data_IF_663025583718
#
_entry.id   IF_663025583718
#
_cell.length_a   1.000
_cell.length_b   1.000
_cell.length_c   1.000
_cell.angle_alpha   90.00
_cell.angle_beta   90.00
_cell.angle_gamma   90.00
#
_symmetry.space_group_name_H-M   'P 1'
#
loop_
_entity.id
_entity.type
_entity.pdbx_description
1 polymer ?
#
# COMPACT_ATOMS: atom_id res chain seq x y z
N UNK A 1 -9.89 -16.85 6.57
CA UNK A 1 -11.15 -16.19 6.78
C UNK A 1 -11.68 -15.48 8.03
N UNK A 2 -10.51 -15.60 9.51
CA UNK A 2 -11.05 -14.51 10.09
C UNK A 2 -9.24 -13.28 9.57
N UNK A 3 -8.35 -13.85 9.71
CA UNK A 3 -6.80 -13.08 9.67
C UNK A 3 -7.11 -11.83 8.28
N UNK A 4 -8.05 -11.73 7.67
CA UNK A 4 -7.94 -10.97 6.14
C UNK A 4 -9.07 -10.15 6.62
N UNK A 5 -10.15 -10.40 7.38
CA UNK A 5 -11.50 -9.62 7.74
C UNK A 5 -10.23 -8.80 8.95
N UNK A 6 -10.11 -9.27 10.01
CA UNK A 6 -9.53 -8.46 11.10
C UNK A 6 -7.81 -7.46 10.25
N UNK A 7 -7.62 -7.97 9.11
CA UNK A 7 -6.49 -6.80 8.78
C UNK A 7 -7.68 -5.79 8.17
N UNK A 8 -8.30 -6.05 7.04
CA UNK A 8 -9.54 -4.66 6.41
C UNK A 8 -9.99 -4.02 7.80
N UNK A 9 -10.23 -4.14 9.04
CA UNK A 9 -10.78 -3.40 10.60
C UNK A 9 -9.51 -3.01 10.64
N UNK A 10 -7.88 -3.18 10.30
CA UNK A 10 -7.00 -2.43 10.87
C UNK A 10 -6.79 -0.82 9.98
N UNK A 11 -7.13 -0.99 8.70
CA UNK A 11 -7.40 -0.11 8.10
C UNK A 11 -8.36 1.03 8.06
N UNK A 12 -9.42 0.78 8.96
CA UNK A 12 -10.38 1.17 9.32
C UNK A 12 -10.50 3.31 9.08
N UNK A 13 -9.14 3.39 10.11
CA UNK A 13 -9.30 4.76 9.47
C UNK A 13 -8.84 5.51 8.26
N UNK A 14 -8.17 4.82 7.51
CA UNK A 14 -8.12 5.12 6.01
C UNK A 14 -9.64 5.40 5.54
N UNK A 15 -10.38 4.39 5.40
CA UNK A 15 -11.70 3.80 5.20
C UNK A 15 -12.51 5.60 5.45
N UNK A 16 -12.54 6.40 6.88
CA UNK A 16 -13.27 7.24 7.38
C UNK A 16 -13.02 8.53 6.48
N UNK A 17 -11.62 8.57 5.98
CA UNK A 17 -11.06 10.17 5.57
C UNK A 17 -11.65 10.75 3.98
N UNK A 18 -11.81 11.70 3.82
CA UNK A 18 -12.31 12.43 3.17
C UNK A 18 -11.32 11.73 1.66
N UNK A 19 -12.20 11.48 0.42
CA UNK A 19 -11.47 10.83 -0.60
C UNK A 19 -10.17 12.05 -1.31
N UNK A 20 -10.51 13.15 -0.85
CA UNK A 20 -9.43 14.08 -1.35
C UNK A 20 -8.06 13.51 -0.35
N UNK A 21 -8.38 13.35 1.15
CA UNK A 21 -7.24 12.98 1.39
C UNK A 21 -6.77 11.53 1.55
N UNK A 22 -7.89 10.86 1.04
CA UNK A 22 -7.46 9.35 0.43
C UNK A 22 -6.35 9.12 -0.69
N UNK A 23 -6.92 9.90 -1.78
CA UNK A 23 -6.27 10.16 -3.11
C UNK A 23 -4.62 10.79 -2.68
N UNK A 24 -4.60 11.58 -2.03
CA UNK A 24 -3.45 12.83 -1.27
C UNK A 24 -2.60 11.62 -0.79
N UNK A 25 -2.79 11.05 0.38
CA UNK A 25 -1.78 10.04 0.68
C UNK A 25 -1.79 8.39 0.11
N UNK A 26 -2.61 8.14 -1.28
CA UNK A 26 -2.35 7.00 -2.07
C UNK A 26 -1.39 7.88 -3.02
N UNK A 27 -1.19 8.77 -3.57
CA UNK A 27 -0.21 9.33 -4.43
C UNK A 27 0.83 9.32 -4.00
N UNK A 28 0.82 9.67 -2.53
CA UNK A 28 2.52 10.11 -2.12
C UNK A 28 2.75 8.46 -1.77
N UNK A 29 2.23 7.27 -1.16
CA UNK A 29 2.43 6.32 -1.21
C UNK A 29 3.17 6.03 -2.36
N UNK A 30 2.20 6.11 -3.12
CA UNK A 30 2.98 5.40 -4.68
C UNK A 30 4.63 5.84 -5.30
N UNK A 31 4.57 7.55 -4.50
CA UNK A 31 6.17 7.84 -4.83
C UNK A 31 7.27 6.87 -3.60
N UNK A 32 6.60 7.11 -2.67
CA UNK A 32 7.81 6.21 -1.92
C UNK A 32 7.73 4.47 -1.98
N UNK A 33 6.95 4.15 -3.05
CA UNK A 33 7.08 2.60 -3.37
C UNK A 33 8.34 2.32 -4.39
N UNK A 34 8.72 3.62 -5.07
CA UNK A 34 9.81 3.61 -6.01
C UNK A 34 10.79 4.49 -5.22
N UNK A 35 10.84 4.67 -3.85
CA UNK A 35 11.92 5.77 -3.43
C UNK A 35 12.51 5.08 -2.05
N UNK A 36 13.33 4.10 -2.15
CA UNK A 36 13.64 3.37 -0.70
C UNK A 36 14.47 3.84 0.47
N UNK A 37 15.19 4.91 -0.22
CA UNK A 37 15.92 6.21 0.76
C UNK A 37 14.39 7.13 1.57
N UNK A 38 13.45 7.40 0.64
CA UNK A 38 12.51 8.28 1.25
C UNK A 38 11.74 7.00 2.49
N UNK A 39 11.62 5.73 1.86
CA UNK A 39 10.45 4.97 2.90
C UNK A 39 11.34 4.45 3.92
N UNK A 40 13.00 4.61 3.83
CA UNK A 40 13.50 4.13 5.17
C UNK A 40 13.67 5.15 6.26
N UNK A 41 13.49 6.79 5.60
CA UNK A 41 13.48 7.72 6.61
C UNK A 41 12.13 7.82 6.95
N UNK A 42 11.21 7.74 6.45
CA UNK A 42 9.87 7.59 6.29
C UNK A 42 9.48 6.90 7.65
N UNK A 43 9.94 5.26 7.19
CA UNK A 43 9.53 4.63 8.77
C UNK A 43 10.49 5.31 10.05
N UNK A 44 11.59 5.20 9.98
CA UNK A 44 12.44 5.88 10.92
C UNK A 44 11.87 7.04 11.90
N UNK A 45 11.44 8.18 11.19
CA UNK A 45 10.54 8.83 11.75
C UNK A 45 9.01 8.77 12.41
N UNK A 46 8.79 7.95 11.86
CA UNK A 46 7.56 6.79 12.48
C UNK A 46 8.03 6.43 13.59
N UNK A 47 8.35 5.87 13.62
CA UNK A 47 9.65 4.71 14.96
C UNK A 47 9.48 5.81 15.91
N UNK A 48 10.45 7.22 15.70
CA UNK A 48 10.50 8.01 16.87
C UNK A 48 9.23 8.71 17.53
N UNK A 49 8.18 8.86 16.37
CA UNK A 49 7.31 9.88 17.22
C UNK A 49 6.25 8.83 17.52
N UNK A 50 5.97 7.21 16.83
CA UNK A 50 5.48 6.26 17.83
C UNK A 50 6.24 5.81 19.31
N UNK A 51 7.40 6.15 19.37
CA UNK A 51 8.21 6.15 20.31
C UNK A 51 7.93 6.65 21.36
N UNK A 52 7.90 8.29 21.19
CA UNK A 52 8.05 9.42 22.10
C UNK A 52 9.10 10.03 21.98
N UNK A 53 10.56 9.61 21.52
CA UNK A 53 12.25 9.73 22.04
C UNK A 53 12.21 10.41 19.83
N UNK A 54 12.38 11.42 19.87
CA UNK A 54 13.16 12.20 18.21
C UNK A 54 14.70 11.80 18.57
N UNK A 55 14.94 10.62 17.60
CA UNK A 55 16.84 10.13 17.97
C UNK A 55 17.20 11.02 16.65
N UNK A 56 18.84 10.89 16.90
CA UNK A 56 19.74 11.43 16.15
C UNK A 56 19.67 10.71 14.96
N UNK A 57 19.00 9.44 14.48
CA UNK A 57 18.72 8.78 13.47
C UNK A 57 17.96 9.11 12.61
N UNK A 58 16.74 9.54 12.96
CA UNK A 58 15.64 10.21 12.00
C UNK A 58 15.86 11.58 11.61
N UNK A 59 16.78 12.09 12.61
CA UNK A 59 17.42 13.54 11.82
C UNK A 59 18.26 13.21 11.04
N UNK A 60 19.16 12.70 10.89
CA UNK A 60 20.46 12.15 9.85
C UNK A 60 19.50 11.84 8.57
N UNK A 61 18.38 10.67 8.79
CA UNK A 61 17.57 10.24 8.05
C UNK A 61 16.97 11.53 6.91
N UNK A 62 16.43 12.46 7.30
CA UNK A 62 15.86 13.45 6.71
C UNK A 62 17.13 14.32 6.50
N UNK A 63 18.14 14.61 6.87
CA UNK A 63 19.29 15.00 5.95
C UNK A 63 19.93 14.35 5.08
N UNK A 64 19.99 13.09 5.10
CA UNK A 64 20.17 12.31 3.63
C UNK A 64 19.12 12.65 2.55
N UNK A 65 17.95 13.26 2.95
CA UNK A 65 16.66 13.17 1.65
C UNK A 65 17.06 14.55 1.36
N UNK A 66 16.57 14.24 -0.75
CA UNK A 66 16.53 15.91 -1.31
C UNK A 66 15.53 16.44 -0.69
N UNK A 67 15.54 17.74 -1.09
CA UNK A 67 14.21 18.88 -1.01
C UNK A 67 13.22 17.77 -1.40
N UNK A 68 13.04 17.32 -2.42
CA UNK A 68 11.64 16.78 -2.99
C UNK A 68 11.58 15.69 -1.83
N UNK A 69 12.29 15.01 -1.61
CA UNK A 69 11.80 13.54 -0.51
C UNK A 69 11.64 13.94 0.92
N UNK A 70 11.89 15.45 1.18
CA UNK A 70 11.73 16.09 2.30
C UNK A 70 10.18 16.68 2.71
N UNK A 71 9.73 17.10 1.01
CA UNK A 71 8.33 17.63 0.97
C UNK A 71 7.51 16.32 0.84
N UNK A 72 7.86 15.18 0.15
CA UNK A 72 6.96 14.45 0.27
C UNK A 72 6.73 13.80 1.64
N UNK A 73 7.59 13.28 2.26
CA UNK A 73 7.71 12.63 3.79
C UNK A 73 7.22 13.94 4.60
N UNK A 74 7.29 15.42 4.38
CA UNK A 74 6.26 16.20 5.38
C UNK A 74 4.73 16.31 4.97
N UNK A 75 4.32 15.96 3.48
CA UNK A 75 3.10 15.75 3.48
C UNK A 75 2.51 14.69 3.39
N UNK A 76 3.32 13.46 3.54
CA UNK A 76 2.47 12.67 4.22
C UNK A 76 2.64 12.87 5.80
N UNK A 77 3.16 13.02 6.80
CA UNK A 77 3.14 13.50 8.03
C UNK A 77 1.93 13.89 8.38
N UNK A 78 1.62 15.34 7.67
CA UNK A 78 0.63 15.99 7.71
C UNK A 78 -0.85 15.33 7.14
N UNK A 79 -0.58 14.65 6.18
CA UNK A 79 -2.01 14.00 5.31
C UNK A 79 -2.55 13.17 6.75
N UNK A 80 -1.45 12.45 7.75
CA UNK A 80 -1.44 10.65 8.43
C UNK A 80 -2.09 11.81 10.14
N UNK A 81 -2.22 13.09 10.06
CA UNK A 81 -2.52 13.87 11.09
C UNK A 81 -1.30 14.40 12.37
N UNK A 82 -0.13 14.07 11.85
CA UNK A 82 1.26 14.91 12.30
C UNK A 82 1.07 16.65 11.90
N UNK A 83 1.27 17.73 13.37
CA UNK A 83 1.04 18.46 13.06
C UNK A 83 2.72 18.93 13.35
N UNK A 84 2.85 19.80 11.87
CA UNK A 84 4.39 19.87 11.73
C UNK A 84 4.52 21.89 12.27
N UNK A 85 5.27 22.28 13.31
CA UNK A 85 5.22 23.51 13.86
C UNK A 85 6.14 24.19 13.02
N UNK A 86 7.09 23.69 12.53
CA UNK A 86 8.40 23.94 11.40
C UNK A 86 8.22 23.95 10.15
N UNK A 87 9.82 24.15 9.08
CA UNK A 87 9.48 23.71 7.82
C UNK A 87 9.70 22.10 7.85
N UNK A 88 10.19 21.72 8.95
CA UNK A 88 10.57 20.35 8.78
C UNK A 88 10.31 19.00 10.13
N UNK A 89 9.64 18.22 10.29
CA UNK A 89 9.55 17.36 11.36
C UNK A 89 10.12 17.57 12.24
N UNK A 90 9.83 17.43 13.43
CA UNK A 90 10.19 17.96 14.68
C UNK A 90 10.08 17.20 16.15
N UNK A 91 10.93 17.80 17.22
CA UNK A 91 10.34 16.97 18.82
C UNK A 91 9.19 17.69 19.28
N UNK A 92 9.55 18.91 18.39
CA UNK A 92 8.04 20.07 19.30
C UNK A 92 6.29 19.38 18.39
N UNK A 93 6.45 18.61 17.44
CA UNK A 93 5.49 18.47 16.81
C UNK A 93 4.12 17.24 17.52
N UNK A 94 3.37 17.16 16.90
CA UNK A 94 1.71 17.05 17.50
C UNK A 94 1.33 15.42 17.09
N UNK A 95 1.35 14.78 17.29
CA UNK A 95 0.05 13.67 16.40
C UNK A 95 -1.34 14.01 16.94
N UNK A 96 -2.04 14.75 16.40
CA UNK A 96 -3.28 15.23 16.28
C UNK A 96 -4.84 14.51 16.14
N UNK A 97 -4.45 13.35 15.41
CA UNK A 97 -4.93 11.94 15.11
C UNK A 97 -4.26 10.83 15.52
N UNK A 98 -4.16 10.15 16.38
CA UNK A 98 -3.28 9.21 17.01
C UNK A 98 -4.12 8.02 15.84
N UNK A 99 -5.00 7.57 15.76
CA UNK A 99 -5.32 6.13 15.31
C UNK A 99 -4.87 6.17 13.67
N UNK A 100 -5.30 7.59 12.86
CA UNK A 100 -4.72 7.54 11.56
C UNK A 100 -3.25 7.58 11.56
N UNK A 101 -2.65 7.92 12.61
CA UNK A 101 -1.03 7.97 12.20
C UNK A 101 -0.44 6.55 12.29
N UNK A 102 -1.37 5.63 13.78
CA UNK A 102 -0.56 4.62 14.11
C UNK A 102 -1.06 3.84 12.60
N UNK A 103 -2.10 3.61 12.27
CA UNK A 103 -2.87 3.01 10.49
C UNK A 103 -1.48 3.45 9.93
N UNK A 104 -1.51 4.53 9.85
CA UNK A 104 -0.06 4.59 8.65
C UNK A 104 1.16 4.28 9.08
N UNK A 105 1.85 4.15 10.03
CA UNK A 105 3.08 3.86 10.23
C UNK A 105 2.58 2.26 10.42
N UNK A 106 2.05 1.69 10.76
CA UNK A 106 1.37 0.04 10.73
C UNK A 106 1.92 -0.62 9.00
N UNK A 107 1.36 0.27 8.35
CA UNK A 107 1.40 0.23 6.72
C UNK A 107 2.60 0.23 6.77
N UNK A 108 3.45 1.75 7.01
CA UNK A 108 4.80 1.72 6.56
C UNK A 108 5.77 0.67 6.75
N UNK A 109 5.50 0.37 8.45
CA UNK A 109 6.44 -0.47 8.36
C UNK A 109 6.59 -2.15 8.22
N UNK A 110 4.90 -2.48 7.70
CA UNK A 110 4.93 -3.23 6.87
C UNK A 110 5.44 -2.90 5.04
N UNK A 111 5.48 -2.00 4.65
CA UNK A 111 6.19 -1.74 3.37
C UNK A 111 7.79 -1.79 3.59
N UNK A 112 8.32 -0.88 4.92
CA UNK A 112 9.81 -1.17 4.95
C UNK A 112 10.43 -2.74 4.78
N UNK A 113 9.40 -3.62 5.83
CA UNK A 113 9.55 -4.79 5.78
C UNK A 113 9.53 -5.61 4.75
N UNK A 114 9.31 -5.47 3.61
CA UNK A 114 9.01 -5.77 1.90
C UNK A 114 10.50 -6.40 1.39
N UNK A 115 10.53 -7.09 1.23
CA UNK A 115 11.78 -8.10 0.34
C UNK A 115 12.16 -6.78 -0.47
N UNK A 116 13.33 -6.67 -0.71
CA UNK A 116 13.93 -5.96 -2.33
C UNK A 116 13.56 -6.30 -3.70
N UNK A 117 12.98 -5.11 -3.71
CA UNK A 117 12.48 -4.92 -4.89
C UNK A 117 10.77 -5.29 -5.08
N UNK A 118 10.39 -6.02 -4.12
CA UNK A 118 9.07 -6.14 -3.68
C UNK A 118 7.71 -4.64 -3.88
N UNK A 119 9.07 -3.81 -3.46
CA UNK A 119 8.01 -2.59 -3.44
C UNK A 119 8.01 -1.45 -4.42
N UNK A 120 9.12 -2.12 -5.81
CA UNK A 120 8.74 -1.40 -6.59
C UNK A 120 7.77 -2.39 -7.48
N UNK A 121 7.66 -3.41 -7.30
CA UNK A 121 6.80 -4.03 -8.04
C UNK A 121 5.33 -3.83 -7.81
N UNK A 122 5.29 -3.71 -6.64
CA UNK A 122 4.19 -3.17 -6.11
C UNK A 122 3.34 -1.33 -6.34
N UNK A 123 4.27 -0.84 -6.21
CA UNK A 123 4.03 0.30 -7.19
C UNK A 123 3.96 0.29 -8.15
N UNK A 124 4.78 -0.36 -8.99
CA UNK A 124 4.08 -1.13 -10.31
C UNK A 124 2.85 -1.43 -10.49
N UNK A 125 2.22 -2.24 -9.80
CA UNK A 125 0.62 -2.96 -9.41
C UNK A 125 -0.21 -1.87 -9.37
N UNK A 126 0.73 -0.78 -8.61
CA UNK A 126 -0.42 0.57 -8.47
C UNK A 126 -0.89 1.37 -9.45
N UNK A 127 0.39 1.45 -10.23
CA UNK A 127 -0.10 2.01 -11.88
C UNK A 127 -0.94 1.26 -12.54
N UNK A 128 -0.89 0.26 -12.43
CA UNK A 128 -1.66 -0.91 -13.34
C UNK A 128 -3.09 -1.04 -13.06
N UNK A 129 -3.25 -0.53 -11.46
CA UNK A 129 -4.96 -0.56 -11.30
C UNK A 129 -5.06 -2.49 -10.75
N UNK A 130 -4.12 -2.66 -10.34
CA UNK A 130 -4.26 -4.13 -10.36
C UNK A 130 -4.26 -4.86 -8.57
N UNK A 131 -4.12 -3.77 -8.18
CA UNK A 131 -4.46 -4.25 -6.42
C UNK A 131 -5.75 -4.93 -5.85
N UNK A 132 -7.07 -4.47 -6.44
CA UNK A 132 -8.33 -5.18 -6.36
C UNK A 132 -8.23 -6.51 -6.59
N UNK A 133 -7.89 -7.06 -8.19
CA UNK A 133 -7.05 -8.38 -8.44
C UNK A 133 -6.12 -8.96 -7.29
N UNK A 134 -5.01 -8.35 -6.56
CA UNK A 134 -4.37 -8.93 -5.99
C UNK A 134 -4.95 -9.03 -4.54
N UNK A 135 -5.94 -8.15 -3.82
CA UNK A 135 -6.47 -9.02 -2.70
C UNK A 135 -7.42 -9.53 -2.72
N UNK A 136 -8.25 -9.90 -4.14
CA UNK A 136 -8.72 -11.18 -4.45
C UNK A 136 -8.18 -12.43 -4.46
N UNK A 137 -6.88 -12.13 -5.08
CA UNK A 137 -5.81 -13.45 -5.32
C UNK A 137 -5.67 -13.74 -3.54
N UNK A 138 -5.57 -13.59 -2.77
CA UNK A 138 -5.22 -13.54 -1.13
C UNK A 138 -6.24 -13.94 -0.74
N UNK A 139 -7.69 -13.35 -1.08
CA UNK A 139 -8.38 -14.08 -0.47
C UNK A 139 -8.74 -15.56 -0.47
N UNK A 140 -8.28 -15.66 -2.32
CA UNK A 140 -8.74 -16.84 -2.73
C UNK A 140 -7.78 -18.28 -1.97
N UNK A 141 -6.10 -17.49 -1.88
CA UNK A 141 -5.00 -18.01 -1.29
C UNK A 141 -5.31 -18.86 0.01
N UNK A 142 -6.21 -18.14 1.28
CA UNK A 142 -6.77 -19.10 1.93
C UNK A 142 -8.15 -20.03 1.87
N UNK A 143 -8.13 -20.43 1.51
CA UNK A 143 -9.37 -21.44 0.88
C UNK A 143 -8.60 -22.47 -0.18
N UNK A 144 -7.19 -22.44 -0.60
CA UNK A 144 -6.63 -23.13 -1.60
C UNK A 144 -7.44 -23.63 -2.58
N UNK A 145 -8.13 -22.20 -2.98
CA UNK A 145 -9.00 -21.57 -4.08
C UNK A 145 -8.39 -21.53 -5.21
N UNK A 146 -8.91 -22.43 -6.38
CA UNK A 146 -8.13 -21.34 -8.04
C UNK A 146 -8.86 -19.87 -8.42
N UNK A 147 -8.40 -19.25 -8.84
CA UNK A 147 -9.34 -18.30 -9.00
C UNK A 147 -9.25 -18.30 -10.61
N UNK A 148 -10.48 -18.14 -11.44
CA UNK A 148 -11.10 -17.90 -12.33
C UNK A 148 -10.98 -16.45 -12.79
N UNK A 149 -10.05 -16.63 -14.36
CA UNK A 149 -10.14 -14.87 -15.01
C UNK A 149 -11.43 -14.56 -15.35
N UNK A 150 -12.28 -15.23 -15.47
CA UNK A 150 -13.92 -15.05 -15.68
C UNK A 150 -14.69 -14.22 -14.62
N UNK A 151 -14.26 -14.13 -13.23
CA UNK A 151 -14.41 -13.04 -12.40
C UNK A 151 -14.05 -11.21 -12.74
N UNK A 152 -14.70 -10.74 -12.39
CA UNK A 152 -14.37 -9.32 -13.54
C UNK A 152 -13.56 -8.69 -12.55
N UNK A 153 -13.34 -8.52 -11.08
CA UNK A 153 -11.84 -8.35 -10.36
C UNK A 153 -10.64 -8.98 -11.03
N UNK A 154 -10.64 -10.35 -11.98
CA UNK A 154 -9.72 -10.61 -12.06
C UNK A 154 -9.47 -10.18 -13.71
N UNK A 155 -10.16 -9.41 -14.43
CA UNK A 155 -9.73 -9.34 -15.66
C UNK A 155 -8.82 -8.50 -16.27
N UNK A 156 -8.08 -7.73 -15.14
CA UNK A 156 -6.61 -6.91 -15.56
C UNK A 156 -5.03 -8.26 -15.33
N UNK A 157 -5.86 -9.11 -14.92
CA UNK A 157 -5.04 -10.45 -14.95
C UNK A 157 -5.42 -11.47 -16.09
N UNK A 158 -5.84 -11.39 -16.97
CA UNK A 158 -6.11 -11.78 -18.58
C UNK A 158 -4.70 -11.45 -18.95
N UNK A 159 -4.15 -10.30 -18.88
CA UNK A 159 -3.38 -9.73 -19.66
C UNK A 159 -2.02 -10.19 -19.02
N UNK A 160 -1.10 -10.98 -20.31
CA UNK A 160 -0.10 -11.61 -19.91
C UNK A 160 1.66 -10.91 -18.89
N UNK A 161 1.32 -9.95 -19.57
CA UNK A 161 2.34 -8.82 -19.01
C UNK A 161 1.89 -8.24 -17.63
N UNK A 162 0.84 -7.64 -17.49
CA UNK A 162 0.07 -7.28 -15.85
C UNK A 162 0.49 -8.38 -15.49
N UNK A 163 0.54 -9.51 -15.57
CA UNK A 163 0.22 -11.34 -14.51
C UNK A 163 1.75 -11.32 -14.35
N UNK A 164 2.64 -11.22 -15.31
CA UNK A 164 3.94 -11.50 -14.93
C UNK A 164 4.56 -10.34 -14.08
N UNK A 165 3.99 -8.94 -14.10
CA UNK A 165 4.56 -8.65 -13.29
C UNK A 165 4.28 -8.79 -11.24
N UNK A 166 2.56 -9.06 -11.28
CA UNK A 166 2.17 -10.18 -10.11
C UNK A 166 2.91 -11.37 -9.74
N UNK A 167 3.01 -11.79 -10.57
CA UNK A 167 3.55 -13.00 -10.58
C UNK A 167 4.96 -13.06 -9.48
N UNK A 168 5.88 -12.00 -10.17
CA UNK A 168 7.40 -11.73 -9.81
C UNK A 168 7.04 -10.69 -7.65
N UNK A 169 5.57 -10.17 -7.87
CA UNK A 169 5.21 -9.72 -6.35
C UNK A 169 5.30 -10.59 -5.60
N UNK A 170 4.35 -11.28 -6.07
CA UNK A 170 3.97 -12.69 -4.95
C UNK A 170 5.18 -13.69 -4.81
N UNK A 171 6.35 -13.88 -6.08
CA UNK A 171 7.23 -14.35 -5.67
C UNK A 171 7.99 -13.73 -4.25
N UNK A 172 8.62 -12.49 -5.41
CA UNK A 172 9.47 -11.97 -3.59
C UNK A 172 8.48 -12.50 -2.42
N UNK A 173 7.38 -12.80 -2.14
CA UNK A 173 6.49 -12.45 -0.95
C UNK A 173 6.34 -13.91 -0.58
N UNK A 174 7.49 -15.13 -1.26
CA UNK A 174 7.48 -16.26 -0.82
C UNK A 174 5.99 -17.14 -1.76
N UNK A 175 5.24 -16.83 -2.66
CA UNK A 175 4.04 -17.13 -2.87
C UNK A 175 4.20 -17.71 -4.45
N UNK A 176 4.44 -19.17 -4.81
CA UNK A 176 4.30 -19.03 -6.23
C UNK A 176 2.74 -19.04 -7.16
N UNK A 177 3.18 -18.24 -7.96
CA UNK A 177 1.68 -17.72 -8.49
C UNK A 177 1.28 -18.18 -9.65
N UNK A 178 0.97 -19.61 -10.22
CA UNK A 178 1.08 -20.43 -11.46
C UNK A 178 -0.37 -19.85 -12.58
N UNK A 179 0.14 -19.86 -13.88
CA UNK A 179 -1.01 -19.27 -14.15
C UNK A 179 -1.67 -20.28 -15.42
N UNK A 180 -2.73 -20.41 -15.30
CA UNK A 180 -3.65 -21.62 -15.88
C UNK A 180 -4.37 -21.07 -16.88
N UNK A 181 -5.19 -21.89 -18.26
CA UNK A 181 -5.58 -21.03 -19.55
C UNK A 181 -6.60 -20.36 -19.48
N UNK A 182 -7.75 -20.43 -17.87
CA UNK A 182 -8.52 -19.83 -17.94
C UNK A 182 -8.62 -19.32 -15.97
N UNK A 183 -7.47 -19.50 -15.40
CA UNK A 183 -7.22 -19.14 -13.99
C UNK A 183 -6.19 -19.42 -13.92
N UNK A 184 -5.64 -18.65 -12.24
CA UNK A 184 -4.59 -18.70 -11.65
C UNK A 184 -4.93 -19.77 -10.35
N UNK A 185 -3.55 -20.57 -10.05
CA UNK A 185 -3.27 -20.97 -8.76
C UNK A 185 -2.53 -20.12 -7.94
N UNK A 186 -2.50 -19.73 -6.57
CA UNK A 186 -1.20 -19.26 -6.00
C UNK A 186 -0.75 -20.19 -4.39
N UNK A 187 0.34 -20.18 -4.48
CA UNK A 187 0.81 -21.46 -3.41
C UNK A 187 1.75 -20.59 -2.57
N UNK A 188 1.84 -20.98 -1.41
CA UNK A 188 3.04 -20.58 -0.42
C UNK A 188 4.29 -21.70 -0.49
N UNK A 189 4.96 -21.11 -0.63
CA UNK A 189 6.42 -21.51 -0.66
C UNK A 189 7.17 -22.53 0.57
N UNK A 190 7.31 -21.07 1.30
CA UNK A 190 7.97 -21.68 2.75
C UNK A 190 6.53 -21.55 3.81
N UNK A 191 7.03 -22.71 4.44
CA UNK A 191 6.34 -22.81 6.42
C UNK A 191 6.44 -21.55 6.96
N UNK A 192 7.34 -20.30 6.51
CA UNK A 192 7.07 -18.83 7.15
C UNK A 192 6.20 -17.93 6.55
N UNK A 193 4.78 -17.62 7.43
CA UNK A 193 3.92 -16.60 6.38
C UNK A 193 4.70 -15.06 6.87
N UNK A 194 5.92 -15.08 6.99
CA UNK A 194 5.75 -13.88 7.30
C UNK A 194 5.52 -12.91 6.26
N UNK A 195 6.43 -13.37 4.91
CA UNK A 195 6.12 -12.37 3.85
C UNK A 195 4.79 -12.15 3.04
N UNK A 196 4.04 -13.53 2.74
CA UNK A 196 2.67 -13.64 2.58
C UNK A 196 1.89 -12.33 3.74
N UNK A 197 1.68 -12.49 4.78
CA UNK A 197 1.25 -11.72 5.51
C UNK A 197 1.46 -10.32 5.80
N UNK A 198 2.62 -10.06 5.20
CA UNK A 198 3.65 -8.46 5.30
C UNK A 198 2.54 -8.03 3.46
N UNK A 199 2.71 -8.92 2.66
CA UNK A 199 2.01 -8.48 1.53
C UNK A 199 0.92 -8.53 1.57
N UNK A 200 -0.66 -9.27 2.32
CA UNK A 200 -1.27 -8.74 2.93
C UNK A 200 -2.08 -7.17 3.87
N UNK A 201 -1.09 -7.25 4.35
CA UNK A 201 -1.16 -5.52 4.96
C UNK A 201 -0.51 -4.56 4.09
N UNK A 202 0.16 -4.90 3.35
CA UNK A 202 0.13 -3.32 2.54
C UNK A 202 -0.92 -3.85 1.44
N UNK A 203 -1.29 -4.64 0.61
CA UNK A 203 -2.18 -4.65 -0.25
C UNK A 203 -3.75 -4.41 0.55
N UNK A 204 -4.05 -4.68 1.71
CA UNK A 204 -5.00 -4.23 2.77
C UNK A 204 -5.16 -3.04 2.92
N UNK A 205 -3.72 -2.10 2.77
CA UNK A 205 -3.74 -0.32 3.10
C UNK A 205 -3.89 0.00 2.12
N UNK A 206 -3.13 0.00 0.90
CA UNK A 206 -2.87 0.25 -0.15
C UNK A 206 -4.89 0.57 -1.05
N UNK A 207 -5.24 -0.51 -0.83
CA UNK A 207 -6.82 -0.96 -1.58
C UNK A 207 -7.52 -0.23 -0.64
N UNK A 208 -7.74 -0.16 0.18
CA UNK A 208 -8.69 0.96 1.49
C UNK A 208 -8.31 2.22 0.98
N UNK A 209 -7.21 2.09 0.80
CA UNK A 209 -7.08 4.06 0.04
C UNK A 209 -6.98 4.55 -1.20
N UNK A 210 -7.38 3.25 -1.97
CA UNK A 210 -7.26 2.94 -3.52
C UNK A 210 -9.24 3.14 -3.70
N UNK A 211 -10.34 2.95 -2.70
CA UNK A 211 -11.23 2.17 -3.22
C UNK A 211 -12.39 3.60 -3.51
N UNK A 212 -11.83 4.62 -3.63
CA UNK A 212 -12.63 6.07 -4.13
C UNK A 212 -12.51 6.76 -5.33
N UNK A 213 -11.32 5.58 -5.85
CA UNK A 213 -10.69 5.82 -6.93
C UNK A 213 -11.69 5.30 -8.53
N UNK A 214 -12.34 4.00 -7.98
CA UNK A 214 -13.32 3.22 -8.80
C UNK A 214 -14.72 3.68 -8.91
N UNK A 215 -15.17 4.45 -8.19
CA UNK A 215 -16.72 4.83 -8.04
C UNK A 215 -16.71 6.29 -9.27
N UNK A 216 -14.99 7.14 -9.15
CA UNK A 216 -15.34 8.21 -10.12
C UNK A 216 -15.11 7.80 -11.24
N UNK A 217 -14.51 6.88 -12.05
CA UNK A 217 -14.11 6.60 -13.24
C UNK A 217 -15.38 5.75 -13.74
N UNK A 218 -16.22 5.10 -12.82
CA UNK A 218 -17.38 4.68 -13.64
C UNK A 218 -18.48 5.53 -13.53
N UNK A 219 -18.08 6.95 -12.67
CA UNK A 219 -19.43 7.63 -13.27
C UNK A 219 -18.80 8.99 -13.78
N UNK A 220 -17.66 8.14 -14.75
CA UNK A 220 -17.28 9.44 -15.93
C UNK A 220 -17.52 8.67 -17.04
N UNK A 221 -17.03 7.40 -17.12
CA UNK A 221 -17.84 6.98 -18.76
C UNK A 221 -19.66 6.68 -18.82
N UNK A 222 -20.08 7.35 -17.71
CA UNK A 222 -21.63 7.17 -17.48
C UNK A 222 -22.20 8.66 -18.15
N UNK A 223 -21.34 9.59 -18.16
CA UNK A 223 -21.69 10.64 -18.83
C UNK A 223 -21.15 11.01 -19.93
N UNK A 224 -19.65 10.48 -20.70
CA UNK A 224 -19.14 10.00 -21.75
C UNK A 224 -20.26 9.64 -22.89
N UNK A 225 -21.77 9.13 -22.30
CA UNK A 225 -22.13 8.41 -23.32
C UNK A 225 -23.99 8.61 -23.36
N UNK A 226 -24.54 9.91 -23.07
CA UNK A 226 -25.76 10.24 -23.25
C UNK A 226 -25.87 11.73 -23.84
N UNK A 227 -24.51 12.40 -24.49
CA UNK A 227 -24.73 12.93 -25.54
C UNK A 227 -24.18 12.64 -27.03
N UNK A 228 -24.89 12.13 -27.70
CA UNK A 228 -25.10 12.28 -29.36
C UNK A 228 -26.68 11.67 -29.31
#
# INVERSE_FOLDING_TARGET
>A
KQATLHLERSFRSFAVLPAQQQMALFCILQKILFDEELLRALEQVCDDVAGGLWSSQAILAMEELTGSQQQDLTAFLKLVGYRVQGEHPGPQDEVSNQKLFATAYFLVSALAEMPDNATVFLGTCCKLHVIPSLCHLLHALSDDSVCDFQDPTLAPLRDTERFGIVQRLFASADIALERMQFSAKATILKDSCMFPLILCITLSGLYTLSKEHEEHLCQSEVHATSQD
#
